data_IF_581744219319
#
_entry.id   IF_581744219319
#
_cell.length_a   1.000
_cell.length_b   1.000
_cell.length_c   1.000
_cell.angle_alpha   90.00
_cell.angle_beta   90.00
_cell.angle_gamma   90.00
#
_symmetry.space_group_name_H-M   'P 1'
#
loop_
_entity.id
_entity.type
_entity.pdbx_description
1 polymer ?
#
# COMPACT_ATOMS: atom_id res chain seq x y z
N UNK A 1 4.90 31.51 9.69
CA UNK A 1 5.63 30.09 9.30
C UNK A 1 4.93 29.75 8.26
N UNK A 2 6.17 29.10 7.39
CA UNK A 2 5.57 28.39 5.98
C UNK A 2 5.23 26.80 6.80
N UNK A 3 3.91 26.61 6.27
CA UNK A 3 4.22 25.33 6.19
C UNK A 3 4.35 24.19 5.89
N UNK A 4 4.83 23.07 6.54
CA UNK A 4 5.71 21.77 5.60
C UNK A 4 5.23 21.18 5.01
N UNK A 5 3.67 21.38 4.26
CA UNK A 5 3.28 20.94 3.18
C UNK A 5 3.64 21.86 1.75
N UNK A 6 3.96 22.66 1.96
CA UNK A 6 4.45 24.23 1.36
C UNK A 6 5.88 23.98 0.71
N UNK A 7 6.00 24.00 -0.88
CA UNK A 7 7.51 23.71 -0.99
C UNK A 7 8.26 24.84 -1.00
N UNK A 8 7.76 26.00 -0.75
CA UNK A 8 8.43 27.15 -0.28
C UNK A 8 9.69 27.03 1.27
N UNK A 9 9.01 26.19 1.85
CA UNK A 9 9.36 25.53 3.06
C UNK A 9 11.06 25.21 2.62
N UNK A 10 10.96 24.32 1.14
CA UNK A 10 12.36 24.03 1.00
C UNK A 10 13.39 24.96 0.46
N UNK A 11 12.85 25.67 -0.64
CA UNK A 11 13.47 27.07 -0.53
C UNK A 11 14.05 27.88 0.45
N UNK A 12 13.13 28.26 1.39
CA UNK A 12 13.76 29.13 2.93
C UNK A 12 14.32 28.45 3.36
N UNK A 13 14.74 26.81 3.35
CA UNK A 13 15.80 26.19 4.32
C UNK A 13 16.85 26.15 3.62
N UNK A 14 17.09 26.27 1.88
CA UNK A 14 18.50 26.58 1.51
C UNK A 14 18.96 27.87 1.47
N UNK A 15 18.09 28.78 1.59
CA UNK A 15 18.16 30.17 1.85
C UNK A 15 18.72 29.89 3.69
N UNK A 16 18.45 29.62 4.38
CA UNK A 16 18.79 29.60 6.15
C UNK A 16 20.56 28.68 5.56
N UNK A 17 20.72 27.87 4.97
CA UNK A 17 21.65 27.28 4.68
C UNK A 17 22.70 28.20 3.99
N UNK A 18 22.70 28.82 3.17
CA UNK A 18 23.26 29.87 2.49
C UNK A 18 23.70 31.28 3.44
N UNK A 19 22.82 31.50 4.66
CA UNK A 19 23.36 31.93 5.22
C UNK A 19 24.30 31.80 6.67
N UNK A 20 24.24 30.52 6.52
CA UNK A 20 25.16 29.80 7.45
C UNK A 20 24.63 28.74 8.44
N UNK A 21 22.87 29.06 8.77
CA UNK A 21 22.13 28.86 9.36
C UNK A 21 22.04 26.79 9.34
N UNK A 22 22.06 26.28 10.62
CA UNK A 22 22.76 24.78 10.75
C UNK A 22 21.11 24.52 10.46
N UNK A 23 19.63 25.25 10.72
CA UNK A 23 18.57 24.02 11.03
C UNK A 23 18.11 24.19 9.15
N UNK A 24 18.81 25.33 8.72
CA UNK A 24 18.30 24.84 6.86
C UNK A 24 18.73 23.47 6.43
N UNK A 25 20.01 22.73 6.76
CA UNK A 25 20.31 21.93 6.15
C UNK A 25 19.24 20.38 7.06
N UNK A 26 19.01 20.49 8.29
CA UNK A 26 18.07 20.17 9.20
C UNK A 26 17.03 19.27 8.99
N UNK A 27 16.39 21.06 8.53
CA UNK A 27 14.88 20.66 7.48
C UNK A 27 14.86 20.35 6.36
N UNK A 28 16.02 20.13 5.52
CA UNK A 28 16.11 19.66 4.28
C UNK A 28 16.21 18.21 4.31
N UNK A 29 17.10 17.66 5.29
CA UNK A 29 17.33 16.24 5.19
C UNK A 29 15.89 15.72 5.91
N UNK A 30 15.40 16.30 6.84
CA UNK A 30 14.38 15.91 7.39
C UNK A 30 13.22 15.80 6.20
N UNK A 31 12.55 16.88 5.51
CA UNK A 31 11.67 16.47 4.80
C UNK A 31 11.88 16.31 3.53
N UNK A 32 12.94 15.69 2.72
CA UNK A 32 13.11 14.93 1.27
C UNK A 32 14.03 13.75 1.31
N UNK A 33 14.74 13.19 2.95
CA UNK A 33 15.22 12.27 3.44
C UNK A 33 16.60 12.12 1.88
N UNK A 34 16.92 13.40 1.62
CA UNK A 34 18.06 13.78 1.03
C UNK A 34 19.36 14.00 1.37
N UNK A 35 20.50 13.57 1.12
CA UNK A 35 21.66 14.51 2.01
C UNK A 35 22.60 14.84 0.80
N UNK A 36 22.67 16.44 0.53
CA UNK A 36 23.72 17.13 -0.24
C UNK A 36 24.64 17.71 0.76
N UNK A 37 26.04 18.20 0.21
CA UNK A 37 26.19 18.97 1.26
C UNK A 37 26.89 20.76 1.53
N UNK A 38 26.09 21.11 0.25
CA UNK A 38 26.23 22.34 -0.31
C UNK A 38 24.79 22.82 -0.33
N UNK A 39 24.59 24.19 0.04
CA UNK A 39 23.11 24.71 -0.35
C UNK A 39 23.35 24.65 -1.85
N UNK A 40 24.51 24.76 -2.74
CA UNK A 40 24.36 24.57 -4.42
C UNK A 40 23.87 23.23 -5.16
N UNK A 41 24.14 22.77 -4.48
CA UNK A 41 23.59 21.07 -4.57
C UNK A 41 22.49 20.68 -4.77
N UNK A 42 21.61 21.60 -3.21
CA UNK A 42 20.47 21.14 -2.90
C UNK A 42 19.55 22.56 -3.47
N UNK A 43 19.68 23.25 -3.99
CA UNK A 43 19.42 24.32 -5.15
C UNK A 43 19.13 23.79 -6.29
N UNK A 44 20.31 22.99 -7.01
CA UNK A 44 20.06 22.63 -8.44
C UNK A 44 19.08 21.06 -7.70
N UNK A 45 19.07 20.15 -7.42
CA UNK A 45 18.41 19.33 -6.75
C UNK A 45 17.00 19.48 -6.96
N UNK A 46 16.32 20.47 -6.20
CA UNK A 46 15.41 21.08 -6.31
C UNK A 46 14.66 21.62 -7.20
N UNK A 47 15.19 22.61 -8.17
CA UNK A 47 14.60 23.24 -9.42
C UNK A 47 14.99 22.53 -10.09
N UNK A 48 15.84 21.31 -10.32
CA UNK A 48 15.58 20.04 -11.38
C UNK A 48 14.36 19.27 -11.17
N UNK A 49 13.89 19.46 -9.95
CA UNK A 49 12.77 18.18 -9.43
C UNK A 49 11.39 19.02 -9.07
N UNK A 50 11.39 20.11 -8.92
CA UNK A 50 10.65 20.50 -8.41
C UNK A 50 8.82 20.69 -9.02
N UNK A 51 8.77 20.23 -10.78
CA UNK A 51 8.14 20.08 -11.26
C UNK A 51 7.52 18.43 -10.92
N UNK A 52 8.36 17.44 -10.52
CA UNK A 52 8.14 16.28 -9.85
C UNK A 52 7.84 16.10 -8.53
N UNK A 53 8.31 16.79 -8.18
CA UNK A 53 7.88 16.49 -6.30
C UNK A 53 6.10 17.16 -5.78
N UNK A 54 6.16 15.92 -4.77
CA UNK A 54 4.66 16.23 -4.29
C UNK A 54 5.22 15.74 -2.80
N UNK A 55 4.34 16.58 -2.10
CA UNK A 55 4.22 15.99 -0.64
C UNK A 55 3.40 14.99 -0.12
N UNK A 56 3.83 14.25 0.86
CA UNK A 56 3.15 12.99 1.50
C UNK A 56 3.63 12.92 3.01
N UNK A 57 1.74 12.80 3.65
CA UNK A 57 1.84 12.35 5.31
C UNK A 57 2.20 11.11 5.46
N UNK A 58 2.16 10.53 4.32
CA UNK A 58 2.77 8.91 4.51
C UNK A 58 4.29 9.07 5.06
N UNK A 59 4.35 8.46 5.74
CA UNK A 59 6.13 7.98 6.20
C UNK A 59 7.00 9.36 6.64
N UNK A 60 6.07 10.18 7.27
CA UNK A 60 6.71 11.25 8.20
C UNK A 60 6.40 12.64 7.51
N UNK A 61 5.68 12.74 6.74
CA UNK A 61 5.47 14.46 6.03
C UNK A 61 6.93 14.72 5.31
N UNK A 62 6.84 14.36 4.22
CA UNK A 62 8.05 14.22 3.18
C UNK A 62 7.74 14.46 1.67
N UNK A 63 8.81 15.43 1.59
CA UNK A 63 8.63 16.23 -0.03
C UNK A 63 9.53 14.61 -1.05
N UNK A 64 8.74 14.06 -1.48
CA UNK A 64 9.55 13.13 -2.51
C UNK A 64 9.34 13.60 -4.30
N UNK A 65 10.33 12.69 -4.81
CA UNK A 65 10.19 13.11 -6.26
C UNK A 65 9.75 11.97 -7.20
N UNK A 66 8.64 12.24 -7.84
CA UNK A 66 8.23 11.17 -8.78
C UNK A 66 9.30 10.82 -9.94
N UNK A 67 10.04 10.18 -9.93
CA UNK A 67 10.97 9.77 -10.66
C UNK A 67 10.58 9.18 -11.83
N UNK A 68 9.16 8.99 -12.06
CA UNK A 68 8.45 8.21 -13.55
C UNK A 68 7.56 9.16 -13.75
N UNK A 69 7.42 9.27 -14.98
CA UNK A 69 6.22 10.08 -15.74
C UNK A 69 5.33 8.93 -15.43
N UNK A 70 4.14 9.66 -15.25
CA UNK A 70 2.66 9.19 -14.23
C UNK A 70 2.48 8.12 -15.84
N UNK A 71 2.74 7.23 -16.72
CA UNK A 71 2.23 6.73 -17.44
C UNK A 71 3.19 5.35 -17.63
N UNK A 72 4.73 5.37 -16.96
CA UNK A 72 5.12 4.09 -17.10
C UNK A 72 4.73 3.31 -15.33
N UNK A 73 4.05 2.12 -15.72
CA UNK A 73 4.43 1.54 -15.02
C UNK A 73 5.09 0.38 -14.78
N UNK A 74 5.53 0.10 -15.92
CA UNK A 74 6.51 -1.43 -16.56
C UNK A 74 7.57 -1.25 -16.17
N UNK A 75 8.24 -0.59 -14.67
CA UNK A 75 9.54 -0.15 -14.35
C UNK A 75 8.89 -0.65 -12.73
N UNK A 76 8.07 -0.40 -11.94
CA UNK A 76 7.80 -0.93 -10.52
C UNK A 76 7.47 -2.78 -10.76
N UNK A 77 8.01 -3.42 -11.48
CA UNK A 77 8.35 -4.79 -11.39
C UNK A 77 9.62 -4.92 -11.05
N UNK A 78 10.36 -4.37 -11.05
CA UNK A 78 12.07 -4.58 -10.87
C UNK A 78 12.98 -4.18 -9.82
N UNK A 79 12.14 -3.42 -9.03
CA UNK A 79 12.97 -3.45 -7.92
C UNK A 79 12.61 -3.49 -6.54
N UNK A 80 12.77 -5.07 -6.69
CA UNK A 80 12.88 -6.25 -5.34
C UNK A 80 13.71 -5.39 -4.31
N UNK A 81 12.55 -4.51 -3.41
CA UNK A 81 13.23 -4.95 -1.89
C UNK A 81 12.82 -6.15 -1.31
N UNK A 82 13.65 -6.92 -0.69
CA UNK A 82 13.24 -8.20 -0.82
C UNK A 82 11.62 -8.70 -0.17
N UNK A 83 10.69 -8.53 -0.66
CA UNK A 83 9.68 -9.19 -0.39
C UNK A 83 9.98 -9.89 1.13
N UNK A 84 9.25 -9.66 2.16
CA UNK A 84 9.85 -10.33 3.76
C UNK A 84 8.46 -11.41 2.90
N UNK A 85 8.98 -12.85 2.34
CA UNK A 85 8.06 -13.95 2.08
C UNK A 85 7.68 -14.34 3.49
N UNK A 86 5.84 -14.02 3.86
CA UNK A 86 5.01 -14.51 4.59
C UNK A 86 4.82 -16.16 4.34
N UNK A 87 5.47 -16.84 4.98
CA UNK A 87 5.16 -18.27 5.16
C UNK A 87 3.46 -18.82 4.73
N UNK A 88 2.93 -19.96 3.80
CA UNK A 88 1.89 -19.76 3.51
C UNK A 88 0.88 -20.35 4.71
N UNK A 89 -0.21 -19.28 4.58
CA UNK A 89 -0.64 -19.38 6.34
C UNK A 89 -1.89 -20.09 5.60
N UNK A 90 -1.47 -21.58 6.13
CA UNK A 90 -3.22 -22.38 6.15
C UNK A 90 -4.13 -22.38 7.29
N UNK A 91 -4.67 -21.22 7.30
CA UNK A 91 -5.50 -20.62 8.51
C UNK A 91 -6.88 -21.32 8.80
N UNK A 92 -6.81 -21.89 10.24
CA UNK A 92 -8.26 -22.43 10.51
C UNK A 92 -8.51 -20.62 11.45
N UNK A 93 -9.84 -20.29 11.04
CA UNK A 93 -10.47 -19.30 11.61
C UNK A 93 -10.11 -18.59 12.79
N UNK A 94 -9.70 -19.20 13.71
CA UNK A 94 -9.15 -18.78 14.99
C UNK A 94 -8.20 -18.18 15.95
N UNK A 95 -7.57 -17.50 15.05
CA UNK A 95 -6.82 -16.37 15.32
C UNK A 95 -6.09 -15.82 14.64
N UNK A 96 -6.76 -14.69 14.10
CA UNK A 96 -6.79 -13.31 13.36
C UNK A 96 -5.88 -12.26 14.27
N UNK A 97 -4.93 -13.01 14.94
CA UNK A 97 -4.42 -11.93 16.05
C UNK A 97 -3.27 -10.57 14.69
N UNK A 98 -3.63 -9.71 14.93
CA UNK A 98 -2.99 -8.38 14.55
C UNK A 98 -1.78 -7.42 15.73
N UNK A 99 -1.15 -7.20 15.25
CA UNK A 99 -0.52 -5.64 16.13
C UNK A 99 0.13 -4.60 15.80
N UNK A 100 0.58 -3.73 16.27
CA UNK A 100 1.20 -2.78 15.39
C UNK A 100 2.74 -2.86 14.05
N UNK A 101 3.11 -4.20 14.60
CA UNK A 101 4.22 -4.80 13.77
C UNK A 101 3.75 -5.67 12.09
N UNK A 102 2.38 -6.30 13.13
CA UNK A 102 1.93 -7.06 12.00
C UNK A 102 0.41 -6.64 12.22
N UNK A 103 0.14 -5.25 11.41
CA UNK A 103 -1.52 -4.53 11.50
C UNK A 103 -2.20 -5.47 10.19
N UNK A 104 -2.03 -6.16 9.60
CA UNK A 104 -3.23 -7.14 8.64
C UNK A 104 -2.90 -8.42 8.73
N UNK A 105 -3.96 -9.13 9.43
CA UNK A 105 -4.02 -10.82 9.37
C UNK A 105 -4.92 -11.21 8.18
N UNK A 106 -4.44 -12.28 7.68
CA UNK A 106 -5.19 -13.32 7.20
C UNK A 106 -5.56 -14.49 6.49
N UNK A 107 -6.95 -14.72 6.58
CA UNK A 107 -7.39 -16.42 6.53
C UNK A 107 -8.21 -16.34 5.22
N UNK A 108 -8.29 -17.02 4.46
CA UNK A 108 -8.95 -17.83 3.84
C UNK A 108 -9.73 -19.38 3.71
N UNK A 109 -11.00 -19.44 3.67
CA UNK A 109 -12.15 -20.51 3.28
C UNK A 109 -12.88 -20.67 2.55
N UNK A 110 -13.69 -21.82 2.17
CA UNK A 110 -14.56 -22.69 1.03
C UNK A 110 -15.98 -22.45 2.02
N UNK A 111 -16.65 -21.56 1.35
CA UNK A 111 -17.81 -21.42 2.10
C UNK A 111 -19.02 -22.51 0.70
N UNK A 112 -20.05 -22.50 0.78
CA UNK A 112 -21.44 -23.22 0.59
C UNK A 112 -22.21 -22.10 0.69
N UNK A 113 -22.28 -21.26 -0.84
CA UNK A 113 -23.64 -20.19 -1.00
C UNK A 113 -25.09 -20.96 -0.88
N UNK A 114 -26.03 -20.69 -0.77
CA UNK A 114 -27.37 -20.77 -0.79
C UNK A 114 -27.99 -21.50 -1.90
N UNK A 115 -27.69 -21.46 -2.91
CA UNK A 115 -27.77 -21.91 -4.40
C UNK A 115 -27.06 -23.04 -4.53
N UNK A 116 -26.47 -23.79 -3.58
CA UNK A 116 -24.98 -25.29 -3.44
C UNK A 116 -24.02 -24.68 -4.05
N UNK A 117 -23.48 -23.71 -4.38
CA UNK A 117 -22.13 -23.33 -5.18
C UNK A 117 -21.40 -23.00 -3.98
N UNK A 118 -20.04 -23.40 -4.41
CA UNK A 118 -19.03 -22.74 -4.05
C UNK A 118 -18.36 -21.46 -3.88
N UNK A 119 -17.98 -20.41 -2.91
CA UNK A 119 -17.16 -19.39 -3.26
C UNK A 119 -16.10 -19.13 -2.30
N UNK A 120 -14.92 -18.52 -2.81
CA UNK A 120 -13.43 -18.74 -1.74
C UNK A 120 -13.64 -17.47 -1.02
N UNK A 121 -13.79 -17.22 -0.25
CA UNK A 121 -13.58 -16.13 0.97
C UNK A 121 -12.46 -15.57 1.63
N UNK A 122 -12.13 -14.57 1.33
CA UNK A 122 -10.43 -14.04 1.90
C UNK A 122 -11.06 -13.25 2.94
N UNK A 123 -10.50 -13.44 4.43
CA UNK A 123 -10.75 -12.56 5.02
C UNK A 123 -9.80 -12.03 5.53
N UNK A 124 -9.67 -10.64 5.47
CA UNK A 124 -8.26 -9.17 5.86
C UNK A 124 -8.76 -8.85 7.25
N UNK A 125 -8.27 -9.22 8.57
CA UNK A 125 -8.77 -8.32 9.50
C UNK A 125 -7.35 -7.59 9.60
N UNK A 126 -7.96 -6.09 9.95
CA UNK A 126 -6.78 -4.79 9.88
C UNK A 126 -6.93 -4.60 11.37
N UNK A 127 -5.43 -4.31 11.93
CA UNK A 127 -5.39 -3.83 13.32
C UNK A 127 -6.31 -2.32 13.66
N UNK A 128 -7.12 -2.05 14.88
CA UNK A 128 -7.26 -0.76 15.24
C UNK A 128 -6.34 0.41 14.98
N UNK A 129 -6.66 1.40 14.02
CA UNK A 129 -6.04 2.99 13.53
C UNK A 129 -5.26 2.16 12.14
N UNK A 130 -5.23 0.96 11.40
CA UNK A 130 -4.64 1.08 10.46
C UNK A 130 -5.74 1.07 9.14
N UNK A 131 -5.16 0.86 7.83
CA UNK A 131 -5.89 0.57 6.72
C UNK A 131 -5.06 0.10 5.74
N UNK A 132 -6.06 -0.24 4.61
CA UNK A 132 -5.59 -0.95 3.61
C UNK A 132 -6.13 0.29 1.96
N UNK A 133 -5.58 0.09 1.24
CA UNK A 133 -6.23 1.43 0.47
C UNK A 133 -7.22 0.12 -0.53
N UNK A 134 -8.37 0.87 -1.10
CA UNK A 134 -9.65 0.19 -1.37
C UNK A 134 -9.85 0.60 -3.02
N UNK A 135 -9.21 2.10 -3.55
CA UNK A 135 -8.91 3.16 -4.39
C UNK A 135 -8.16 4.03 -3.92
N UNK A 136 -7.59 4.52 -5.29
CA UNK A 136 -6.52 5.45 -5.18
C UNK A 136 -6.33 6.51 -6.22
N UNK A 137 -6.41 7.61 -5.97
CA UNK A 137 -5.88 8.71 -6.57
C UNK A 137 -4.67 8.44 -7.79
N UNK A 138 -4.75 8.63 -9.00
CA UNK A 138 -3.67 8.21 -9.80
C UNK A 138 -2.53 8.72 -9.44
N UNK A 139 -2.42 10.27 -8.40
CA UNK A 139 -1.64 11.06 -7.73
C UNK A 139 -0.96 10.29 -6.63
N UNK A 140 -1.62 9.69 -5.80
CA UNK A 140 -1.44 8.75 -4.42
C UNK A 140 -0.12 7.86 -4.87
N UNK A 141 0.72 8.08 -3.53
CA UNK A 141 2.19 7.36 -3.99
C UNK A 141 1.92 6.17 -3.36
N UNK A 142 0.70 5.57 -2.83
CA UNK A 142 0.33 4.52 -1.74
C UNK A 142 0.45 2.90 -2.93
N UNK A 143 0.34 2.36 -2.16
CA UNK A 143 0.08 0.64 -2.80
C UNK A 143 -1.90 0.00 -3.04
N UNK A 144 -1.76 0.14 -3.95
CA UNK A 144 -3.50 -0.22 -4.51
C UNK A 144 -3.47 -2.15 -3.32
N UNK A 145 -4.32 -2.08 -3.04
CA UNK A 145 -4.68 -3.71 -2.38
C UNK A 145 -5.18 -3.87 -3.66
N UNK A 146 -4.63 -5.34 -4.41
CA UNK A 146 -5.03 -6.28 -5.45
C UNK A 146 -4.84 -7.88 -5.01
N UNK A 147 -5.54 -8.40 -5.75
CA UNK A 147 -5.84 -9.51 -5.20
C UNK A 147 -5.92 -10.47 -6.91
N UNK A 148 -5.17 -11.47 -6.92
CA UNK A 148 -5.37 -12.20 -7.96
C UNK A 148 -4.89 -13.75 -7.73
N UNK A 149 -6.48 -14.32 -8.15
CA UNK A 149 -6.43 -15.55 -8.35
C UNK A 149 -5.82 -16.72 -8.70
N UNK A 150 -5.81 -17.91 -8.02
CA UNK A 150 -5.34 -18.82 -8.73
C UNK A 150 -6.12 -20.52 -7.91
N UNK A 151 -6.42 -20.55 -9.66
CA UNK A 151 -7.73 -21.73 -9.39
C UNK A 151 -6.57 -23.22 -9.97
N UNK A 152 -7.08 -24.41 -8.93
CA UNK A 152 -6.64 -25.80 -9.48
C UNK A 152 -7.56 -26.35 -10.53
N UNK A 153 -7.05 -27.23 -11.52
CA UNK A 153 -7.99 -27.70 -12.66
C UNK A 153 -9.50 -28.03 -12.22
N UNK A 154 -9.78 -27.78 -13.44
CA UNK A 154 -11.26 -27.58 -13.48
C UNK A 154 -12.48 -26.61 -12.80
N UNK A 155 -11.63 -26.20 -12.28
CA UNK A 155 -12.34 -25.04 -11.35
C UNK A 155 -11.77 -23.50 -11.98
N UNK A 156 -13.09 -22.29 -11.98
CA UNK A 156 -13.26 -21.38 -12.45
C UNK A 156 -13.85 -20.07 -11.73
N UNK A 157 -13.44 -19.38 -12.16
CA UNK A 157 -14.58 -17.58 -11.17
C UNK A 157 -15.93 -17.88 -11.94
N UNK A 158 -16.51 -18.00 -10.98
CA UNK A 158 -18.32 -17.78 -11.39
C UNK A 158 -18.73 -16.38 -11.45
N UNK A 159 -18.07 -15.63 -12.32
CA UNK A 159 -18.35 -13.57 -12.22
C UNK A 159 -17.15 -13.13 -11.32
N UNK A 160 -17.47 -12.25 -11.45
CA UNK A 160 -16.89 -11.29 -10.88
C UNK A 160 -16.34 -11.38 -8.84
N UNK A 161 -15.20 -11.00 -8.45
CA UNK A 161 -15.08 -10.62 -7.23
C UNK A 161 -15.67 -9.83 -6.42
N UNK A 162 -16.29 -9.91 -5.19
CA UNK A 162 -17.55 -9.11 -4.55
C UNK A 162 -16.49 -8.83 -3.39
N UNK A 163 -16.46 -7.68 -3.73
CA UNK A 163 -15.45 -6.68 -3.47
C UNK A 163 -16.48 -5.96 -1.77
N UNK A 164 -15.58 -6.29 -0.84
CA UNK A 164 -16.17 -5.57 0.80
C UNK A 164 -16.46 -3.59 0.47
N UNK A 165 -17.54 -3.41 1.17
CA UNK A 165 -17.77 -2.00 1.42
C UNK A 165 -16.75 -1.19 2.03
N UNK A 166 -16.17 0.02 1.27
CA UNK A 166 -14.90 0.74 1.76
C UNK A 166 -15.25 2.73 2.29
N UNK A 167 -14.13 2.84 2.93
CA UNK A 167 -14.84 4.18 3.89
C UNK A 167 -13.88 5.54 2.77
N UNK A 168 -15.03 6.12 2.32
CA UNK A 168 -14.73 7.46 1.27
C UNK A 168 -13.44 8.38 2.58
N UNK A 169 -12.60 8.78 1.02
CA UNK A 169 -12.14 9.79 1.89
C UNK A 169 -12.48 11.45 0.81
N UNK A 170 -12.15 12.56 1.34
CA UNK A 170 -12.71 13.82 0.55
C UNK A 170 -12.00 13.87 -0.98
N UNK A 171 -11.03 12.73 -1.21
CA UNK A 171 -10.43 12.70 -2.77
C UNK A 171 -10.70 11.42 -3.25
N UNK A 172 -10.29 10.55 -4.83
CA UNK A 172 -10.82 9.73 -5.24
C UNK A 172 -10.26 8.54 -4.56
N UNK A 173 -9.50 8.45 -3.55
CA UNK A 173 -8.80 7.45 -2.62
C UNK A 173 -9.69 6.88 -1.56
N UNK A 174 -9.72 5.66 -1.31
CA UNK A 174 -10.51 5.13 -0.49
C UNK A 174 -9.58 3.94 0.34
N UNK A 175 -10.37 3.60 1.56
CA UNK A 175 -9.71 2.20 2.02
C UNK A 175 -10.52 1.42 2.54
N UNK A 176 -9.96 0.42 3.44
CA UNK A 176 -10.63 -0.65 4.16
C UNK A 176 -9.76 -0.35 5.23
N UNK A 177 -10.76 -0.96 6.48
CA UNK A 177 -10.78 -0.57 8.03
C UNK A 177 -11.23 -1.89 8.96
N UNK A 178 -10.76 -2.45 9.82
CA UNK A 178 -11.59 -3.34 10.75
C UNK A 178 -11.08 -4.65 10.30
N UNK A 179 -11.69 -5.62 9.72
CA UNK A 179 -12.49 -7.03 8.90
C UNK A 179 -12.87 -7.13 8.10
N UNK A 180 -12.45 -7.02 6.91
CA UNK A 180 -13.41 -6.76 6.06
C UNK A 180 -12.91 -8.75 4.86
N UNK A 181 -14.24 -8.80 3.83
CA UNK A 181 -14.52 -10.36 3.22
C UNK A 181 -14.11 -9.92 2.26
N UNK A 182 -13.47 -10.59 1.23
CA UNK A 182 -13.36 -10.61 -0.18
C UNK A 182 -14.34 -11.94 -0.67
N UNK A 183 -15.09 -12.30 -1.56
CA UNK A 183 -15.39 -12.93 -2.21
C UNK A 183 -15.64 -13.75 -3.37
N UNK A 184 -14.91 -14.17 -3.89
CA UNK A 184 -14.65 -15.10 -5.65
C UNK A 184 -15.73 -16.15 -5.13
N UNK A 185 -17.41 -16.51 -6.00
CA UNK A 185 -17.67 -17.16 -6.73
C UNK A 185 -17.44 -18.09 -7.45
N UNK A 186 -17.59 -19.76 -7.26
CA UNK A 186 -16.67 -20.63 -7.94
C UNK A 186 -17.74 -21.28 -8.73
N UNK A 187 -17.07 -21.74 -9.99
CA UNK A 187 -17.62 -23.09 -10.80
C UNK A 187 -16.87 -24.44 -11.25
N UNK A 188 -17.18 -25.31 -11.55
CA UNK A 188 -16.36 -26.37 -11.41
C UNK A 188 -16.45 -27.54 -10.68
N UNK A 189 -15.94 -28.73 -11.03
CA UNK A 189 -16.10 -29.72 -10.07
C UNK A 189 -14.65 -29.97 -9.68
N UNK A 190 -13.40 -29.28 -9.69
CA UNK A 190 -12.49 -29.89 -10.00
C UNK A 190 -11.92 -30.10 -8.11
N UNK A 191 -10.85 -30.19 -7.96
CA UNK A 191 -10.89 -30.57 -6.37
C UNK A 191 -9.11 -29.89 -6.10
N UNK A 192 -8.60 -29.57 -5.06
CA UNK A 192 -7.52 -28.94 -4.96
C UNK A 192 -7.63 -27.34 -4.41
N UNK A 193 -6.46 -26.86 -4.34
CA UNK A 193 -6.39 -25.78 -3.38
C UNK A 193 -6.78 -24.43 -4.63
N UNK A 194 -7.88 -23.44 -4.11
CA UNK A 194 -7.92 -22.22 -4.71
C UNK A 194 -6.95 -20.98 -3.76
N UNK A 195 -6.15 -20.43 -5.04
CA UNK A 195 -5.25 -19.47 -3.86
C UNK A 195 -5.31 -18.12 -4.05
N UNK A 196 -5.25 -17.18 -3.08
CA UNK A 196 -5.33 -15.85 -3.66
C UNK A 196 -4.12 -15.11 -3.47
N UNK A 197 -3.53 -14.44 -4.62
CA UNK A 197 -1.90 -13.80 -4.35
C UNK A 197 -2.47 -12.16 -3.96
N UNK A 198 -1.95 -11.86 -3.04
CA UNK A 198 -2.49 -10.20 -2.33
C UNK A 198 -1.42 -9.56 -2.52
N UNK A 199 -1.61 -8.62 -2.55
CA UNK A 199 -0.96 -7.21 -2.60
C UNK A 199 -1.52 -6.36 -1.94
N UNK A 200 -0.50 -5.51 -0.60
CA UNK A 200 -1.46 -4.32 -0.18
C UNK A 200 -0.13 -3.48 0.75
N UNK A 201 -0.97 -2.48 1.27
CA UNK A 201 0.38 -1.84 2.14
C UNK A 201 -0.71 -1.09 3.36
N UNK A 202 -0.12 -1.50 4.13
CA UNK A 202 -1.29 -0.73 5.61
C UNK A 202 -0.33 0.07 6.43
N UNK A 203 -1.14 1.31 6.65
CA UNK A 203 -1.05 2.51 6.82
C UNK A 203 -1.58 3.09 8.62
N UNK A 204 -1.12 3.90 9.04
CA UNK A 204 -1.97 4.17 10.23
C UNK A 204 -1.63 5.90 10.15
N UNK A 205 -2.22 6.58 10.84
CA UNK A 205 -1.88 8.26 10.84
C UNK A 205 -0.89 8.88 10.29
N UNK A 206 0.42 8.15 10.88
CA UNK A 206 1.90 8.64 10.96
C UNK A 206 2.42 7.76 10.07
N UNK A 207 2.54 6.70 9.91
CA UNK A 207 3.67 6.45 8.90
C UNK A 207 2.80 4.82 7.92
N UNK A 208 3.06 4.36 6.70
CA UNK A 208 2.77 2.94 5.93
C UNK A 208 4.28 2.29 6.41
N UNK A 209 3.83 0.96 6.70
CA UNK A 209 4.21 -0.28 6.53
C UNK A 209 5.00 -0.60 5.13
N UNK A 210 5.71 -1.18 4.61
CA UNK A 210 6.32 -1.53 3.83
C UNK A 210 5.54 -2.72 3.09
N UNK A 211 4.63 -2.63 1.66
CA UNK A 211 4.07 -3.44 1.05
C UNK A 211 4.27 -4.97 1.42
N UNK A 212 3.39 -5.15 1.30
CA UNK A 212 3.79 -7.39 1.39
C UNK A 212 2.84 -7.46 0.52
N UNK A 213 3.76 -8.75 -0.10
CA UNK A 213 2.89 -9.56 -1.11
C UNK A 213 2.90 -11.39 -0.56
N UNK A 214 1.72 -11.49 -0.37
CA UNK A 214 1.16 -13.08 0.32
C UNK A 214 0.49 -13.96 -0.92
N UNK A 215 0.56 -15.09 -0.83
CA UNK A 215 -1.24 -16.22 -1.05
C UNK A 215 -1.21 -16.63 0.04
N UNK A 216 -2.53 -16.49 -0.19
CA UNK A 216 -3.72 -17.45 1.12
C UNK A 216 -4.44 -18.88 -0.35
N UNK A 217 -4.38 -19.67 0.63
CA UNK A 217 -5.07 -20.70 0.11
C UNK A 217 -6.03 -21.68 0.70
N UNK A 218 -7.18 -21.83 0.32
CA UNK A 218 -8.35 -22.78 0.85
C UNK A 218 -8.48 -23.77 -0.19
N UNK A 219 -9.01 -25.00 1.03
CA UNK A 219 -8.98 -26.59 -0.03
C UNK A 219 -10.07 -26.92 0.06
N UNK A 220 -10.72 -27.34 -1.64
CA UNK A 220 -12.21 -27.63 -1.89
C UNK A 220 -13.06 -28.54 -1.44
#
# INVERSE_FOLDING_TARGET
GIPNNDIRLLDKAIELMEQGDPDGKTILERYTLKRFATPAEWRNWLDTNRPKMFFTEAGGYLWLVNEKDANDYSVLATETAPAQAAAPVSANNDSLATDKDNPVALAARIDTRADGKKEYVLTMKIHPGYHIYARLDPADPYILTTIEMEYPAGVEADGDMIMPPFQPTSNATSYYVDTVEFRQPLKGNGKGEVGAKIRYQACDHSECKLPVTTTVKATL
#
